data_IF_732586106213
#
_entry.id   IF_732586106213
#
_cell.length_a   1.000
_cell.length_b   1.000
_cell.length_c   1.000
_cell.angle_alpha   90.00
_cell.angle_beta   90.00
_cell.angle_gamma   90.00
#
_symmetry.space_group_name_H-M   'P 1'
#
loop_
_entity.id
_entity.type
_entity.pdbx_description
1 polymer ?
#
# COMPACT_ATOMS: atom_id res chain seq x y z
N UNK A 1 3.38 -3.18 21.98
CA UNK A 1 3.48 -4.33 21.51
C UNK A 1 3.51 -4.71 19.80
N UNK A 2 2.18 -4.06 19.36
CA UNK A 2 2.02 -4.00 17.64
C UNK A 2 3.00 -2.65 17.09
N UNK A 3 3.50 -1.78 17.99
CA UNK A 3 4.72 -0.82 17.52
C UNK A 3 5.87 -1.45 17.18
N UNK A 4 6.27 -2.43 18.00
CA UNK A 4 7.58 -3.16 18.01
C UNK A 4 7.31 -3.93 16.96
N UNK A 5 6.30 -4.71 16.05
CA UNK A 5 5.70 -5.13 15.14
C UNK A 5 6.23 -4.10 14.23
N UNK A 6 5.40 -3.18 13.45
CA UNK A 6 5.52 -2.79 13.05
C UNK A 6 7.58 -2.08 12.97
N UNK A 7 8.09 -1.90 13.60
CA UNK A 7 9.21 -1.14 13.62
C UNK A 7 10.25 -2.82 13.01
N UNK A 8 9.67 -3.85 13.48
CA UNK A 8 10.62 -4.94 13.37
C UNK A 8 10.33 -4.96 11.73
N UNK A 9 8.88 -4.98 11.38
CA UNK A 9 8.86 -5.37 9.48
C UNK A 9 9.74 -3.85 9.07
N UNK A 10 9.47 -2.78 9.62
CA UNK A 10 10.58 -1.39 8.41
C UNK A 10 11.96 -2.01 8.80
N UNK A 11 12.46 -2.39 9.82
CA UNK A 11 14.14 -2.95 9.92
C UNK A 11 14.50 -3.74 8.60
N UNK A 12 13.28 -4.90 9.24
CA UNK A 12 13.59 -5.93 8.21
C UNK A 12 13.73 -5.41 6.34
N UNK A 13 12.75 -4.59 6.01
CA UNK A 13 12.53 -3.97 4.45
C UNK A 13 14.04 -3.03 4.62
N UNK A 14 14.08 -2.23 5.25
CA UNK A 14 15.43 -1.49 5.33
C UNK A 14 16.77 -2.18 5.46
N UNK A 15 16.87 -3.28 5.98
CA UNK A 15 18.32 -3.84 5.75
C UNK A 15 18.22 -4.91 4.70
N UNK A 16 16.95 -4.77 3.80
CA UNK A 16 17.06 -6.07 2.64
C UNK A 16 17.25 -4.78 1.23
N UNK A 17 18.34 -4.10 0.49
CA UNK A 17 18.36 -3.19 0.05
C UNK A 17 18.00 -3.28 -1.41
N UNK A 18 18.00 -4.53 -1.62
CA UNK A 18 17.10 -5.17 -2.84
C UNK A 18 15.48 -4.97 -3.06
N UNK A 19 15.32 -5.30 -1.94
CA UNK A 19 13.60 -5.33 -1.37
C UNK A 19 13.29 -3.29 -1.71
N UNK A 20 14.44 -2.59 -0.66
CA UNK A 20 13.97 -1.14 -0.67
C UNK A 20 14.13 -0.61 -2.59
N UNK A 21 14.78 -0.69 -2.72
CA UNK A 21 15.21 -0.48 -4.62
C UNK A 21 14.01 -0.78 -5.39
N UNK A 22 13.80 -1.97 -5.20
CA UNK A 22 12.46 -2.34 -6.03
C UNK A 22 10.88 -1.94 -5.42
N UNK A 23 10.72 -2.06 -4.12
CA UNK A 23 9.58 -1.52 -3.89
C UNK A 23 9.56 -0.08 -3.86
N UNK A 24 10.40 0.88 -3.68
CA UNK A 24 10.27 2.73 -3.54
C UNK A 24 11.22 2.95 -4.96
N UNK A 25 11.94 2.68 -5.09
CA UNK A 25 13.02 2.74 -6.14
C UNK A 25 12.37 2.74 -7.59
N UNK A 26 12.06 1.49 -8.34
CA UNK A 26 11.60 1.13 -9.52
C UNK A 26 10.63 1.53 -10.23
N UNK A 27 9.17 2.60 -9.31
CA UNK A 27 8.41 3.11 -9.83
C UNK A 27 8.63 4.77 -10.74
N UNK A 28 10.09 5.00 -9.83
CA UNK A 28 10.51 6.04 -10.69
C UNK A 28 11.25 5.60 -11.39
N UNK A 29 11.99 4.66 -11.87
CA UNK A 29 12.28 4.10 -13.23
C UNK A 29 11.26 4.12 -14.44
N UNK A 30 10.44 3.16 -13.56
CA UNK A 30 9.25 3.07 -14.61
C UNK A 30 8.73 4.63 -15.19
N UNK A 31 8.63 5.63 -13.93
CA UNK A 31 8.39 6.81 -14.74
C UNK A 31 8.96 7.76 -16.07
N UNK A 32 10.76 7.69 -15.70
CA UNK A 32 11.64 7.91 -16.82
C UNK A 32 11.74 6.78 -18.03
N UNK A 33 11.58 5.57 -17.87
CA UNK A 33 11.68 4.84 -18.99
C UNK A 33 9.98 3.86 -19.92
N UNK A 34 9.15 4.15 -19.41
CA UNK A 34 8.13 3.52 -19.37
C UNK A 34 7.14 4.26 -19.99
N UNK A 35 6.81 4.06 -21.04
CA UNK A 35 5.44 4.84 -21.58
C UNK A 35 4.23 4.72 -21.19
N UNK A 36 3.34 5.59 -20.38
CA UNK A 36 2.48 5.07 -19.63
C UNK A 36 2.52 5.58 -17.86
N UNK A 37 3.71 5.19 -17.79
CA UNK A 37 4.11 5.68 -16.28
C UNK A 37 4.23 7.06 -16.05
N UNK A 38 4.44 7.70 -16.74
CA UNK A 38 5.02 9.59 -16.92
C UNK A 38 4.07 10.44 -17.04
N UNK A 39 2.56 9.62 -16.91
CA UNK A 39 1.39 10.30 -16.96
C UNK A 39 1.14 11.17 -15.50
N UNK A 40 0.48 11.70 -15.93
CA UNK A 40 -0.09 12.57 -14.66
C UNK A 40 -1.06 12.16 -13.11
N UNK A 41 -1.16 10.60 -13.41
CA UNK A 41 -1.73 9.69 -12.53
C UNK A 41 -0.47 9.09 -11.87
N UNK A 42 0.64 9.28 -12.28
CA UNK A 42 1.47 8.63 -12.08
C UNK A 42 2.05 8.81 -10.01
N UNK A 43 1.74 9.62 -9.32
CA UNK A 43 1.47 9.25 -7.79
C UNK A 43 0.21 8.23 -7.31
N UNK A 44 -0.63 7.94 -8.23
CA UNK A 44 -1.31 6.95 -7.12
C UNK A 44 -0.95 5.65 -8.04
N UNK A 45 -0.03 5.43 -9.24
CA UNK A 45 0.89 4.30 -9.06
C UNK A 45 1.97 3.92 -8.58
N UNK A 46 2.73 5.23 -8.29
CA UNK A 46 3.37 4.88 -7.20
C UNK A 46 3.36 4.05 -5.48
N UNK A 47 2.17 5.16 -5.13
CA UNK A 47 1.50 3.83 -3.79
C UNK A 47 0.87 2.39 -4.39
N UNK A 48 0.03 2.28 -5.28
CA UNK A 48 0.07 0.92 -5.82
C UNK A 48 1.35 0.44 -6.10
N UNK A 49 2.51 0.58 -6.62
CA UNK A 49 3.26 -0.27 -6.51
C UNK A 49 4.32 -0.47 -5.44
N UNK A 50 4.28 0.75 -4.74
CA UNK A 50 4.56 0.57 -3.24
C UNK A 50 3.85 -0.43 -2.48
N UNK A 51 2.25 -0.78 -2.53
CA UNK A 51 1.55 -1.92 -1.98
C UNK A 51 1.99 -2.99 -2.36
N UNK A 52 2.39 -3.08 -3.87
CA UNK A 52 2.79 -4.44 -4.30
C UNK A 52 3.94 -4.97 -3.74
N UNK A 53 5.16 -4.07 -3.91
CA UNK A 53 6.42 -4.79 -2.94
C UNK A 53 6.44 -4.93 -1.70
N UNK A 54 5.40 -4.39 -1.19
CA UNK A 54 4.87 -4.93 0.42
C UNK A 54 4.69 -6.53 0.90
N UNK A 55 3.41 -6.53 -0.47
CA UNK A 55 2.78 -7.67 -0.44
C UNK A 55 4.13 -9.03 -0.61
N UNK A 56 4.48 -8.67 -2.17
CA UNK A 56 5.82 -8.96 -2.17
C UNK A 56 7.18 -9.71 -1.68
N UNK A 57 7.41 -8.62 -0.70
CA UNK A 57 8.56 -9.04 0.53
C UNK A 57 7.52 -9.91 2.05
N UNK A 58 6.40 -9.96 2.01
CA UNK A 58 5.61 -11.02 2.50
C UNK A 58 6.24 -12.49 2.08
N UNK A 59 7.67 -12.51 2.14
CA UNK A 59 7.70 -14.20 1.63
C UNK A 59 7.17 -14.88 2.71
N UNK A 60 6.13 -15.58 2.97
CA UNK A 60 5.74 -16.66 3.34
C UNK A 60 4.84 -16.46 4.36
N UNK A 61 3.74 -16.87 4.97
CA UNK A 61 3.02 -17.28 5.76
C UNK A 61 3.42 -17.87 7.34
N UNK A 62 4.64 -18.68 6.61
CA UNK A 62 5.79 -19.57 7.70
C UNK A 62 6.49 -18.38 8.58
N UNK A 63 6.47 -17.38 7.97
CA UNK A 63 7.03 -16.66 9.01
C UNK A 63 5.99 -15.31 10.24
N UNK A 64 4.80 -15.57 10.06
CA UNK A 64 3.81 -15.01 10.92
C UNK A 64 3.65 -16.09 12.22
N UNK A 65 4.25 -17.92 11.91
CA UNK A 65 3.83 -18.61 12.44
C UNK A 65 5.42 -18.88 13.51
N UNK A 66 6.26 -18.40 12.65
CA UNK A 66 7.76 -18.30 13.15
C UNK A 66 7.87 -16.90 14.20
N UNK A 67 7.27 -15.82 13.76
CA UNK A 67 7.48 -14.41 14.48
C UNK A 67 6.20 -14.49 15.79
N UNK A 68 5.39 -15.02 15.91
CA UNK A 68 4.62 -15.74 17.21
C UNK A 68 5.45 -16.57 18.09
N UNK A 69 5.88 -17.52 17.47
CA UNK A 69 7.19 -18.73 18.02
C UNK A 69 8.35 -17.62 19.24
N UNK A 70 8.93 -16.70 18.30
CA UNK A 70 10.31 -16.20 18.40
C UNK A 70 9.69 -15.26 19.41
N UNK A 71 8.67 -14.39 19.48
CA UNK A 71 8.11 -13.21 20.28
C UNK A 71 7.02 -13.14 21.43
N UNK A 72 6.84 -12.82 22.34
CA UNK A 72 5.61 -12.89 23.56
C UNK A 72 4.64 -12.02 22.58
N UNK A 73 4.49 -12.30 21.49
CA UNK A 73 3.22 -11.19 21.09
C UNK A 73 1.97 -11.87 20.62
N UNK A 74 1.01 -11.19 21.24
CA UNK A 74 -0.27 -11.90 20.49
C UNK A 74 -0.68 -11.34 19.44
N UNK A 75 -1.73 -12.56 18.93
CA UNK A 75 -1.97 -12.40 17.36
C UNK A 75 -2.27 -11.36 17.39
N UNK A 76 -3.56 -10.69 18.04
CA UNK A 76 -3.83 -9.21 17.80
C UNK A 76 -2.76 -8.35 17.82
N UNK A 77 -1.23 -8.20 18.68
CA UNK A 77 -0.62 -7.14 18.20
C UNK A 77 0.09 -7.16 17.16
N UNK A 78 0.54 -8.33 16.21
CA UNK A 78 0.82 -8.62 15.09
C UNK A 78 -0.22 -8.12 14.26
N UNK A 79 -1.09 -8.37 13.87
CA UNK A 79 -2.00 -8.27 13.28
C UNK A 79 -2.49 -6.53 13.39
N UNK A 80 -2.23 -5.43 14.57
CA UNK A 80 -2.22 -4.50 14.31
C UNK A 80 -1.01 -3.84 13.91
N UNK A 81 -0.13 -4.24 14.48
CA UNK A 81 1.36 -3.98 13.93
C UNK A 81 1.65 -3.86 12.16
N UNK A 82 0.92 -4.87 11.49
CA UNK A 82 0.83 -5.19 9.88
C UNK A 82 -0.02 -4.33 9.36
N UNK A 83 -1.08 -3.63 10.00
CA UNK A 83 -1.83 -2.81 9.66
C UNK A 83 -0.89 -1.93 10.00
N UNK A 84 -0.53 -1.03 10.61
CA UNK A 84 0.81 -0.08 10.64
C UNK A 84 1.17 0.36 10.19
N UNK A 85 2.28 -0.93 9.80
CA UNK A 85 3.45 -1.11 9.01
C UNK A 85 2.77 -0.53 7.56
N UNK A 86 1.68 -1.27 6.86
CA UNK A 86 1.37 -0.43 5.38
C UNK A 86 0.48 0.64 5.74
N UNK A 87 0.19 1.20 6.86
CA UNK A 87 -0.63 2.67 6.67
C UNK A 87 0.58 3.06 7.02
N UNK A 88 1.38 3.15 7.37
CA UNK A 88 2.85 4.22 7.65
C UNK A 88 4.01 4.22 6.16
N UNK A 89 4.18 2.80 5.50
CA UNK A 89 4.31 2.64 4.36
C UNK A 89 3.73 3.77 3.05
N UNK A 90 2.38 3.51 2.83
CA UNK A 90 1.49 4.35 2.18
C UNK A 90 1.96 6.16 2.52
N UNK A 91 1.59 6.08 3.59
CA UNK A 91 2.01 7.84 3.77
C UNK A 91 3.34 8.61 3.62
N UNK A 92 4.32 7.34 3.61
CA UNK A 92 5.65 7.76 3.66
C UNK A 92 5.75 7.63 2.07
N UNK A 93 5.25 6.80 1.28
CA UNK A 93 5.24 6.95 -0.01
C UNK A 93 4.61 7.83 -0.70
N UNK A 94 3.19 8.63 -0.03
CA UNK A 94 3.08 9.86 -0.55
C UNK A 94 3.55 10.80 0.42
N UNK A 95 4.25 11.02 0.95
CA UNK A 95 5.41 12.05 1.22
C UNK A 95 6.51 12.68 0.12
N UNK A 96 7.02 10.81 -0.12
CA UNK A 96 7.97 11.11 -0.94
C UNK A 96 6.76 11.74 -2.32
N UNK A 97 6.07 11.15 -3.06
CA UNK A 97 5.00 11.61 -3.81
C UNK A 97 5.21 12.77 -4.02
N UNK A 98 5.31 13.71 -2.66
CA UNK A 98 4.53 14.98 -3.10
C UNK A 98 6.36 15.62 -3.38
N UNK A 99 7.78 15.30 -2.54
CA UNK A 99 8.82 15.73 -2.76
C UNK A 99 8.66 15.45 -4.48
N UNK A 100 8.54 14.67 -4.98
CA UNK A 100 8.67 14.24 -6.06
C UNK A 100 8.31 14.76 -7.45
N UNK A 101 6.72 15.69 -7.07
CA UNK A 101 5.61 16.24 -7.87
C UNK A 101 6.29 18.07 -7.61
N UNK A 102 6.91 18.37 -6.72
CA UNK A 102 7.33 19.47 -6.51
C UNK A 102 8.72 19.92 -7.12
N UNK A 103 9.69 18.53 -7.42
CA UNK A 103 10.90 18.68 -8.10
C UNK A 103 10.38 18.51 -9.69
N UNK A 104 9.36 18.04 -10.03
CA UNK A 104 8.97 18.04 -11.64
C UNK A 104 8.16 18.87 -12.26
N UNK A 105 7.63 19.23 -10.95
CA UNK A 105 6.28 20.57 -11.48
C UNK A 105 4.89 20.02 -11.24
N UNK A 106 4.55 20.13 -9.85
CA UNK A 106 2.76 20.04 -9.75
C UNK A 106 1.70 20.13 -10.96
N UNK A 107 1.46 20.65 -11.68
CA UNK A 107 1.16 21.29 -13.21
C UNK A 107 0.99 20.09 -14.10
N UNK A 108 2.16 19.27 -14.14
CA UNK A 108 2.23 18.04 -14.83
C UNK A 108 1.14 16.96 -14.42
N UNK A 109 0.96 16.73 -13.08
CA UNK A 109 0.35 15.93 -12.17
C UNK A 109 -1.46 16.12 -12.12
N UNK A 110 -2.23 15.25 -12.31
CA UNK A 110 -3.54 15.57 -12.30
C UNK A 110 -3.86 15.94 -10.74
N UNK A 111 -4.98 17.31 -10.99
CA UNK A 111 -5.34 17.64 -9.60
C UNK A 111 -6.12 16.70 -8.64
N UNK A 112 -6.24 16.73 -7.21
CA UNK A 112 -6.30 16.45 -6.32
C UNK A 112 -5.83 14.03 -6.25
N UNK A 113 -5.09 14.07 -7.49
CA UNK A 113 -4.29 12.61 -7.09
C UNK A 113 -3.79 12.21 -5.94
N UNK A 114 -2.90 12.68 -5.69
CA UNK A 114 -1.81 12.15 -4.42
C UNK A 114 -3.37 12.15 -2.79
N UNK A 115 -4.00 13.26 -2.50
CA UNK A 115 -4.86 12.64 -1.43
C UNK A 115 -5.93 11.63 -2.35
N UNK A 116 -6.29 11.54 -3.06
CA UNK A 116 -7.03 10.62 -3.56
C UNK A 116 -6.31 8.89 -3.60
N UNK A 117 -5.30 9.07 -4.11
CA UNK A 117 -4.25 7.71 -3.67
C UNK A 117 -3.96 7.71 -2.70
N UNK A 118 -3.88 8.86 -1.32
CA UNK A 118 -3.35 7.86 -0.33
C UNK A 118 -4.66 7.57 0.02
N UNK A 119 -5.75 8.15 0.35
CA UNK A 119 -6.98 7.19 0.56
C UNK A 119 -7.26 5.70 -0.11
N UNK A 120 -7.64 6.14 -1.34
CA UNK A 120 -7.45 4.33 -1.88
C UNK A 120 -6.60 3.45 -1.62
N UNK A 121 -5.18 3.91 -1.22
CA UNK A 121 -3.94 2.99 -1.11
C UNK A 121 -4.23 2.66 0.69
N UNK A 122 -4.38 3.71 1.97
CA UNK A 122 -5.43 3.13 2.76
C UNK A 122 -6.46 1.81 2.98
N UNK A 123 -7.46 2.26 2.25
CA UNK A 123 -8.75 0.94 2.02
C UNK A 123 -7.87 0.20 1.42
N UNK A 124 -7.11 -0.33 0.14
CA UNK A 124 -6.35 -1.32 -0.11
C UNK A 124 -5.57 -1.97 0.65
N UNK A 125 -4.63 -1.15 1.61
CA UNK A 125 -4.11 -1.90 2.22
C UNK A 125 -4.69 -2.42 3.90
N UNK A 126 -5.76 -2.07 4.10
CA UNK A 126 -7.12 -2.64 5.10
C UNK A 126 -7.22 -3.79 4.56
N UNK A 127 -7.70 -4.32 3.26
CA UNK A 127 -8.13 -5.26 2.32
C UNK A 127 -7.36 -6.21 2.01
N UNK A 128 -6.04 -6.04 1.76
CA UNK A 128 -4.79 -6.90 1.47
C UNK A 128 -4.48 -7.56 2.53
N UNK A 129 -4.67 -7.12 3.57
CA UNK A 129 -4.03 -7.40 4.97
C UNK A 129 -5.34 -8.22 5.52
N UNK A 130 -6.10 -8.01 5.48
CA UNK A 130 -7.33 -9.05 5.85
C UNK A 130 -7.27 -10.64 4.75
N UNK A 131 -7.47 -10.11 3.71
CA UNK A 131 -6.86 -11.00 2.42
C UNK A 131 -5.71 -12.20 3.01
N UNK A 132 -4.84 -11.27 3.33
CA UNK A 132 -3.44 -12.33 4.05
C UNK A 132 -3.69 -12.75 5.31
N UNK A 133 -4.92 -12.67 6.00
CA UNK A 133 -4.70 -13.11 7.44
C UNK A 133 -5.91 -14.31 7.21
N UNK A 134 -7.03 -14.19 6.16
CA UNK A 134 -7.95 -14.89 6.18
C UNK A 134 -8.02 -15.82 5.11
N UNK A 135 -7.71 -15.69 3.58
CA UNK A 135 -7.47 -16.76 2.86
C UNK A 135 -5.75 -17.65 3.05
N UNK A 136 -5.93 -18.95 2.37
CA UNK A 136 -4.77 -19.34 1.96
C UNK A 136 -3.78 -18.63 1.31
N UNK A 137 -2.52 -18.60 1.48
CA UNK A 137 -1.81 -17.69 0.90
C UNK A 137 -1.60 -17.52 -0.18
N UNK A 138 -1.38 -18.72 -0.94
CA UNK A 138 -1.50 -18.87 -2.78
C UNK A 138 -3.03 -17.98 -3.31
N UNK A 139 -3.85 -18.28 -2.65
CA UNK A 139 -5.62 -16.84 -2.52
C UNK A 139 -5.39 -15.91 -2.60
N UNK A 140 -4.90 -15.65 -1.20
CA UNK A 140 -4.06 -14.32 -0.73
C UNK A 140 -3.24 -12.96 -1.63
N UNK A 141 -2.55 -13.86 -2.15
CA UNK A 141 -1.59 -13.76 -3.15
C UNK A 141 -1.99 -13.08 -4.38
N UNK A 142 -2.28 -14.09 -5.18
CA UNK A 142 -3.32 -13.94 -6.34
C UNK A 142 -4.66 -12.96 -6.36
N UNK A 143 -5.24 -12.53 -5.22
CA UNK A 143 -6.43 -11.65 -4.82
C UNK A 143 -5.71 -10.42 -4.34
N UNK A 144 -4.61 -10.33 -3.83
CA UNK A 144 -3.70 -9.16 -3.51
C UNK A 144 -2.77 -8.40 -4.68
N UNK A 145 -2.29 -9.44 -5.74
CA UNK A 145 -2.23 -9.14 -7.08
C UNK A 145 -2.91 -8.36 -8.06
N UNK A 146 -3.84 -8.92 -7.82
CA UNK A 146 -4.90 -8.63 -8.59
C UNK A 146 -5.79 -7.27 -8.51
N UNK A 147 -6.14 -7.08 -7.35
CA UNK A 147 -6.71 -5.93 -6.92
C UNK A 147 -5.91 -4.81 -7.05
N UNK A 148 -4.12 -4.79 -7.01
CA UNK A 148 -3.35 -3.90 -7.22
C UNK A 148 -3.09 -3.42 -8.58
N UNK A 149 -3.32 -4.39 -9.56
CA UNK A 149 -2.94 -4.50 -11.12
C UNK A 149 -3.83 -3.99 -11.36
N UNK A 150 -5.34 -3.94 -11.19
CA UNK A 150 -6.34 -3.37 -11.32
C UNK A 150 -6.63 -1.78 -11.03
N UNK A 151 -6.18 -1.72 -9.75
CA UNK A 151 -6.29 -0.12 -9.49
C UNK A 151 -5.12 0.67 -9.89
N UNK A 152 -3.94 -0.03 -10.71
CA UNK A 152 -2.84 0.26 -11.05
C UNK A 152 -2.92 0.57 -12.81
N UNK A 153 -4.01 -0.30 -13.18
CA UNK A 153 -4.31 0.39 -14.31
C UNK A 153 -5.47 0.83 -14.51
N UNK A 154 -6.43 1.19 -13.89
CA UNK A 154 -7.22 2.23 -13.62
C UNK A 154 -6.63 3.87 -12.85
N UNK A 155 -5.19 3.74 -12.67
CA UNK A 155 -4.32 4.82 -12.81
C UNK A 155 -3.59 4.97 -13.94
N UNK A 156 -2.80 3.71 -14.65
CA UNK A 156 -2.04 4.17 -15.96
C UNK A 156 -2.97 4.38 -17.15
N UNK A 157 -4.11 3.77 -16.93
CA UNK A 157 -5.08 4.54 -18.05
C UNK A 157 -5.99 5.31 -18.18
N UNK A 158 -6.25 6.18 -17.09
CA UNK A 158 -6.79 7.12 -17.15
C UNK A 158 -6.97 8.33 -18.33
N UNK A 159 -7.98 8.72 -18.28
CA UNK A 159 -7.93 9.51 -20.01
C UNK A 159 -6.94 10.96 -20.16
N UNK A 160 -6.12 10.92 -20.74
CA UNK A 160 -5.12 12.18 -21.29
C UNK A 160 -5.71 13.60 -21.18
N UNK A 161 -7.01 13.32 -21.53
CA UNK A 161 -7.45 14.97 -21.43
C UNK A 161 -8.48 15.17 -19.99
N UNK A 162 -8.55 14.50 -19.26
CA UNK A 162 -8.57 14.38 -17.64
C UNK A 162 -7.76 15.38 -16.57
N UNK A 163 -7.86 16.61 -16.08
CA UNK A 163 -7.46 17.18 -15.31
C UNK A 163 -7.47 16.89 -13.83
N UNK A 164 -8.62 16.19 -13.76
CA UNK A 164 -8.42 15.55 -11.46
C UNK A 164 -8.59 14.25 -12.01
N UNK A 165 -8.29 13.48 -10.78
CA UNK A 165 -8.10 12.04 -10.77
C UNK A 165 -9.28 11.59 -10.02
N UNK A 166 -10.17 10.51 -10.79
CA UNK A 166 -10.94 10.47 -10.15
C UNK A 166 -12.17 11.21 -10.17
N UNK A 167 -12.28 11.89 -10.96
CA UNK A 167 -13.72 12.82 -10.87
C UNK A 167 -14.80 13.03 -10.47
N UNK A 168 -15.11 11.85 -10.13
CA UNK A 168 -16.28 11.07 -9.51
C UNK A 168 -16.82 11.13 -8.20
N UNK A 169 -15.18 11.56 -7.58
CA UNK A 169 -14.82 11.03 -6.02
C UNK A 169 -14.47 12.27 -5.57
N UNK A 170 -15.15 12.89 -4.12
CA UNK A 170 -14.42 14.30 -3.76
C UNK A 170 -13.35 13.57 -2.78
N UNK A 171 -12.23 14.74 -2.49
CA UNK A 171 -11.13 14.30 -1.96
C UNK A 171 -11.79 13.89 -0.10
N UNK A 172 -12.65 14.30 0.25
CA UNK A 172 -12.93 14.22 1.52
C UNK A 172 -13.61 12.72 1.90
N UNK A 173 -14.46 12.36 0.86
CA UNK A 173 -15.24 11.00 0.57
C UNK A 173 -14.26 10.04 0.51
N UNK A 174 -13.23 10.31 -0.36
CA UNK A 174 -12.31 9.35 -0.92
C UNK A 174 -11.04 9.58 0.59
N UNK A 175 -10.77 10.52 1.57
CA UNK A 175 -10.26 10.00 2.17
C UNK A 175 -11.37 9.21 3.69
N UNK A 176 -12.01 9.56 3.93
CA UNK A 176 -13.61 9.22 4.92
C UNK A 176 -13.42 7.54 4.21
N UNK A 177 -13.34 6.65 3.24
CA UNK A 177 -13.58 5.44 2.72
C UNK A 177 -12.75 4.97 3.04
N UNK A 178 -11.27 6.11 3.12
CA UNK A 178 -9.91 5.31 2.76
C UNK A 178 -9.76 5.08 4.59
N UNK A 179 -9.60 6.18 5.50
CA UNK A 179 -9.65 5.34 6.93
C UNK A 179 -10.67 5.45 7.25
N UNK A 180 -11.82 5.28 6.72
CA UNK A 180 -12.85 4.36 7.58
C UNK A 180 -12.70 2.39 7.17
N UNK A 181 -12.65 2.97 5.72
CA UNK A 181 -12.30 1.16 5.26
C UNK A 181 -11.19 0.53 6.22
N UNK A 182 -10.20 1.13 6.15
CA UNK A 182 -8.78 0.39 6.72
C UNK A 182 -9.43 0.34 8.36
N UNK A 183 -10.06 1.31 9.31
CA UNK A 183 -10.13 1.08 10.49
C UNK A 183 -11.36 -0.02 10.68
N UNK A 184 -12.15 0.14 9.65
CA UNK A 184 -13.10 -1.12 9.70
C UNK A 184 -12.35 -2.55 9.57
N UNK A 185 -11.80 -2.85 8.83
CA UNK A 185 -10.63 -3.48 8.30
C UNK A 185 -10.01 -4.20 9.57
N UNK A 186 -9.30 -3.40 10.14
CA UNK A 186 -8.49 -3.53 11.20
C UNK A 186 -9.33 -4.28 12.36
N UNK A 187 -10.21 -3.33 12.41
CA UNK A 187 -11.40 -3.73 13.74
C UNK A 187 -11.68 -5.50 13.47
N UNK A 188 -12.28 -5.76 12.11
CA UNK A 188 -12.32 -7.34 11.61
C UNK A 188 -11.22 -8.28 11.72
N UNK A 189 -10.03 -7.55 11.53
CA UNK A 189 -8.58 -8.12 11.92
C UNK A 189 -8.66 -8.88 13.21
N UNK A 190 -8.61 -7.28 14.13
CA UNK A 190 -8.74 -7.91 15.54
C UNK A 190 -9.92 -8.69 16.24
N UNK A 191 -11.13 -8.57 15.32
CA UNK A 191 -11.68 -9.39 16.38
C UNK A 191 -11.91 -10.84 15.80
N UNK A 192 -11.75 -11.14 14.62
CA UNK A 192 -11.28 -12.90 14.14
C UNK A 192 -9.66 -12.90 13.40
N UNK A 193 -8.94 -12.77 14.40
CA UNK A 193 -7.33 -12.86 14.41
C UNK A 193 -7.66 -14.79 13.48
N UNK A 194 -6.42 -14.82 12.84
CA UNK A 194 -6.53 -16.21 12.66
C UNK A 194 -6.36 -17.49 13.46
N UNK A 195 -6.52 -18.35 12.75
CA UNK A 195 -6.57 -19.19 14.61
C UNK A 195 -5.16 -20.13 13.66
N UNK A 196 -4.39 -20.20 14.56
CA UNK A 196 -3.14 -20.14 14.53
C UNK A 196 -2.54 -22.10 14.96
#
# INVERSE_FOLDING_TARGET
MAINVMIREWKALLYDPRMMLLTFGAPFLFWFFLPGFNGGAFPAVLVAYVLLGLFNSRSDARVIRAGLTQFPVTAKDHVAGLFLYQAVAVLFTSAVAVAFMQLVGPERFMADVLPKALGVGLLLTGILTVLGLWLPPQAARLASILLIVLFMNFAIFQDINQTVFMPWLSVPATLLLGAGGWGLFLLLGLRFPPQV
#
